data_IF_009595853056
#
_entry.id   IF_009595853056
#
_cell.length_a   1.000
_cell.length_b   1.000
_cell.length_c   1.000
_cell.angle_alpha   90.00
_cell.angle_beta   90.00
_cell.angle_gamma   90.00
#
_symmetry.space_group_name_H-M   'P 1'
#
loop_
_entity.id
_entity.type
_entity.pdbx_description
1 polymer ?
#
# COMPACT_ATOMS: atom_id res chain seq x y z
N UNK A 1 8.50 63.67 -5.88
CA UNK A 1 7.16 62.91 -6.68
C UNK A 1 8.27 61.62 -7.01
N UNK A 2 7.92 60.95 -6.17
CA UNK A 2 8.17 59.54 -5.81
C UNK A 2 7.10 58.64 -5.93
N UNK A 3 6.82 58.34 -7.18
CA UNK A 3 5.74 57.12 -7.16
C UNK A 3 6.39 55.68 -6.19
N UNK A 4 5.61 55.00 -5.76
CA UNK A 4 6.21 54.07 -4.43
C UNK A 4 6.07 52.89 -5.46
N UNK A 5 7.64 52.09 -6.11
CA UNK A 5 8.15 51.00 -6.59
C UNK A 5 7.67 50.02 -5.37
N UNK A 6 7.28 50.17 -4.60
CA UNK A 6 6.57 48.78 -3.79
C UNK A 6 5.38 48.42 -3.56
N UNK A 7 4.52 49.02 -4.42
CA UNK A 7 2.99 48.55 -4.77
C UNK A 7 2.76 47.47 -5.91
N UNK A 8 3.99 47.37 -6.58
CA UNK A 8 4.27 46.17 -7.41
C UNK A 8 4.83 44.70 -7.34
N UNK A 9 5.02 44.56 -5.77
CA UNK A 9 5.68 43.59 -5.47
C UNK A 9 4.98 42.20 -5.23
N UNK A 10 4.03 42.89 -4.69
CA UNK A 10 2.96 41.86 -3.67
C UNK A 10 1.84 40.82 -4.63
N UNK A 11 1.67 41.87 -5.57
CA UNK A 11 0.48 40.89 -6.72
C UNK A 11 1.50 39.71 -7.37
N UNK A 12 2.85 39.71 -7.50
CA UNK A 12 3.64 39.27 -8.41
C UNK A 12 3.96 37.58 -7.88
N UNK A 13 4.42 37.70 -6.09
CA UNK A 13 4.96 36.56 -5.54
C UNK A 13 3.70 35.56 -5.13
N UNK A 14 2.20 35.63 -5.20
CA UNK A 14 0.93 34.94 -5.29
C UNK A 14 1.35 34.24 -6.88
N UNK A 15 1.66 35.20 -7.53
CA UNK A 15 1.57 34.52 -8.87
C UNK A 15 2.35 33.56 -9.27
N UNK A 16 3.47 34.12 -9.03
CA UNK A 16 5.02 33.06 -9.09
C UNK A 16 4.26 31.38 -8.28
N UNK A 17 4.17 31.78 -7.04
CA UNK A 17 3.38 30.81 -6.30
C UNK A 17 2.86 29.67 -6.51
N UNK A 18 1.47 30.40 -7.70
CA UNK A 18 0.83 29.60 -8.16
C UNK A 18 1.32 29.20 -10.15
N UNK A 19 2.30 29.87 -10.40
CA UNK A 19 3.20 29.25 -11.08
C UNK A 19 4.06 28.14 -10.92
N UNK A 20 4.53 28.12 -10.27
CA UNK A 20 5.42 27.07 -9.65
C UNK A 20 4.69 25.94 -8.86
N UNK A 21 3.53 26.02 -8.28
CA UNK A 21 2.30 25.01 -7.83
C UNK A 21 1.90 24.48 -9.54
N UNK A 22 1.75 25.08 -10.03
CA UNK A 22 1.07 24.50 -11.57
C UNK A 22 1.61 23.59 -12.28
N UNK A 23 3.44 23.82 -12.31
CA UNK A 23 4.11 23.24 -12.81
C UNK A 23 4.37 21.94 -12.61
N UNK A 24 4.76 22.27 -11.12
CA UNK A 24 5.18 20.73 -10.47
C UNK A 24 3.94 19.81 -10.27
N UNK A 25 2.12 20.05 -9.91
CA UNK A 25 1.14 19.52 -10.37
C UNK A 25 1.13 19.11 -11.78
N UNK A 26 1.34 19.84 -12.65
CA UNK A 26 1.82 19.03 -14.12
C UNK A 26 2.52 18.34 -14.60
N UNK A 27 3.96 18.91 -13.89
CA UNK A 27 5.14 17.40 -14.42
C UNK A 27 4.60 15.99 -13.33
N UNK A 28 4.39 16.06 -12.54
CA UNK A 28 3.86 15.16 -11.27
C UNK A 28 2.49 14.46 -12.19
N UNK A 29 1.51 14.85 -12.45
CA UNK A 29 0.47 14.11 -13.88
C UNK A 29 0.95 13.73 -14.46
N UNK A 30 2.02 13.89 -15.52
CA UNK A 30 2.05 13.93 -16.76
C UNK A 30 3.34 12.41 -16.58
N UNK A 31 4.20 12.41 -15.16
CA UNK A 31 5.45 11.81 -15.17
C UNK A 31 4.11 10.47 -14.30
N UNK A 32 3.19 10.11 -13.78
CA UNK A 32 2.02 9.61 -13.25
C UNK A 32 1.23 9.26 -14.04
N UNK A 33 0.84 9.31 -15.11
CA UNK A 33 -0.29 8.74 -15.83
C UNK A 33 0.01 8.87 -17.33
N UNK A 34 0.87 9.79 -17.81
CA UNK A 34 1.56 9.45 -19.14
C UNK A 34 2.33 8.85 -19.33
N UNK A 35 3.65 8.80 -18.68
CA UNK A 35 4.24 7.85 -19.05
C UNK A 35 4.40 6.09 -18.55
N UNK A 36 3.06 6.23 -17.63
CA UNK A 36 2.89 4.25 -17.41
C UNK A 36 2.22 3.92 -18.93
N UNK A 37 1.42 4.84 -19.14
CA UNK A 37 0.48 4.59 -20.02
C UNK A 37 1.11 4.43 -21.84
N UNK A 38 1.96 5.34 -21.83
CA UNK A 38 2.90 5.81 -23.04
C UNK A 38 3.89 3.85 -23.17
N UNK A 39 4.49 3.85 -22.47
CA UNK A 39 5.91 3.16 -22.41
C UNK A 39 5.45 1.90 -20.87
N UNK A 40 5.22 0.70 -21.72
CA UNK A 40 5.47 -0.64 -20.67
C UNK A 40 6.30 -0.94 -20.22
N UNK A 41 7.76 -1.46 -20.86
CA UNK A 41 8.65 -1.59 -20.10
C UNK A 41 9.51 -0.66 -19.74
N UNK A 42 8.87 0.48 -19.24
CA UNK A 42 9.23 1.34 -18.22
C UNK A 42 9.63 0.82 -16.30
N UNK A 43 10.79 0.52 -16.33
CA UNK A 43 11.92 1.40 -16.09
C UNK A 43 12.94 0.65 -16.05
N UNK A 44 13.36 -0.04 -16.99
CA UNK A 44 14.59 -1.35 -16.87
C UNK A 44 16.14 -0.49 -17.68
N UNK A 45 15.68 0.16 -18.58
CA UNK A 45 16.71 0.83 -19.13
C UNK A 45 17.64 2.16 -19.25
N UNK A 46 16.37 2.95 -18.87
CA UNK A 46 16.36 4.65 -18.89
C UNK A 46 16.05 5.05 -17.69
N UNK A 47 16.55 4.36 -16.06
CA UNK A 47 16.57 4.55 -14.80
C UNK A 47 17.14 5.58 -14.50
N UNK A 48 18.47 5.27 -14.70
CA UNK A 48 19.40 6.17 -14.35
C UNK A 48 19.36 8.06 -15.03
N UNK A 49 18.42 7.88 -16.21
CA UNK A 49 18.32 9.41 -16.51
C UNK A 49 16.67 9.86 -16.04
N UNK A 50 16.00 9.04 -15.61
CA UNK A 50 14.92 9.78 -14.94
C UNK A 50 15.11 10.22 -13.10
N UNK A 51 16.15 8.86 -12.52
CA UNK A 51 16.29 9.66 -11.28
C UNK A 51 17.50 10.59 -11.30
N UNK A 52 18.28 11.06 -13.05
CA UNK A 52 18.95 12.20 -12.65
C UNK A 52 18.04 13.27 -13.11
N UNK A 53 17.44 13.61 -13.76
CA UNK A 53 15.72 14.63 -13.54
C UNK A 53 15.33 14.56 -12.55
N UNK A 54 14.77 13.85 -11.77
CA UNK A 54 14.32 13.72 -10.24
C UNK A 54 15.06 14.36 -9.00
N UNK A 55 16.39 14.00 -9.58
CA UNK A 55 17.46 14.84 -8.85
C UNK A 55 17.95 16.26 -8.83
N UNK A 56 17.81 16.33 -10.24
CA UNK A 56 17.66 17.72 -10.11
C UNK A 56 17.09 18.49 -9.84
N UNK A 57 15.77 18.06 -10.03
CA UNK A 57 14.49 18.93 -9.84
C UNK A 57 14.25 18.98 -8.23
N UNK A 58 14.27 18.04 -7.44
CA UNK A 58 14.63 18.12 -5.86
C UNK A 58 16.37 19.19 -5.30
N UNK A 59 16.78 18.90 -6.22
CA UNK A 59 18.35 19.98 -5.46
C UNK A 59 17.86 21.53 -6.09
N UNK A 60 17.08 21.28 -7.11
CA UNK A 60 16.86 22.54 -7.60
C UNK A 60 15.64 23.32 -6.56
N UNK A 61 14.87 22.37 -6.16
CA UNK A 61 14.01 23.51 -4.76
C UNK A 61 14.71 22.99 -3.72
N UNK A 62 15.32 22.32 -3.13
CA UNK A 62 16.09 22.41 -1.85
C UNK A 62 17.46 23.43 -1.82
N UNK A 63 17.75 24.34 -3.35
CA UNK A 63 18.62 25.33 -3.57
C UNK A 63 17.53 26.34 -3.55
N UNK A 64 16.75 26.33 -3.99
CA UNK A 64 15.49 27.74 -3.82
C UNK A 64 14.70 28.00 -2.40
N UNK A 65 14.90 26.97 -1.65
CA UNK A 65 14.49 26.81 -0.37
C UNK A 65 15.36 27.66 0.84
N UNK A 66 17.07 27.62 0.00
CA UNK A 66 17.96 27.95 0.87
C UNK A 66 18.22 29.37 0.51
N UNK A 67 17.83 29.47 -0.74
CA UNK A 67 18.09 30.81 -1.32
C UNK A 67 17.11 32.21 -1.19
N UNK A 68 15.59 31.58 -0.73
CA UNK A 68 14.49 32.33 -0.05
C UNK A 68 14.00 31.97 1.30
N UNK A 69 14.91 31.37 2.03
CA UNK A 69 14.72 31.26 3.20
C UNK A 69 14.87 32.53 4.66
N UNK A 70 15.75 33.24 4.28
CA UNK A 70 16.51 34.44 4.67
C UNK A 70 15.64 35.88 4.96
N UNK A 71 14.76 35.87 4.44
CA UNK A 71 13.49 36.91 4.42
C UNK A 71 12.16 36.38 5.03
N UNK A 72 12.66 36.06 6.32
CA UNK A 72 11.34 36.31 7.32
C UNK A 72 11.70 36.86 8.68
N UNK A 73 12.06 38.23 8.45
CA UNK A 73 12.10 38.99 9.97
C UNK A 73 10.57 39.63 9.89
N UNK A 74 9.65 38.69 10.76
CA UNK A 74 8.33 39.18 11.22
C UNK A 74 8.53 39.98 11.88
N UNK A 75 7.78 41.34 11.52
CA UNK A 75 7.38 42.20 12.78
C UNK A 75 6.57 41.99 13.78
N UNK A 76 6.77 42.20 15.16
CA UNK A 76 6.04 42.10 16.31
C UNK A 76 4.89 42.68 16.00
N UNK A 77 3.65 41.84 16.06
CA UNK A 77 2.66 42.08 16.70
C UNK A 77 1.79 41.29 17.63
N UNK A 78 2.55 41.83 19.54
CA UNK A 78 1.73 41.20 20.49
C UNK A 78 0.27 42.25 20.57
N UNK A 79 -0.95 41.87 20.34
CA UNK A 79 -1.25 41.54 21.42
C UNK A 79 -3.12 41.44 21.21
N UNK A 80 -3.83 41.10 22.22
CA UNK A 80 -4.95 40.46 22.43
C UNK A 80 -5.64 39.42 22.33
N UNK A 81 -5.87 39.28 23.35
CA UNK A 81 -6.80 38.27 23.78
C UNK A 81 -7.59 36.84 23.43
N UNK A 82 -7.92 36.12 24.47
CA UNK A 82 -8.01 35.99 26.00
C UNK A 82 -7.68 34.70 26.20
N UNK A 83 -6.79 34.64 27.48
CA UNK A 83 -6.78 33.04 28.32
C UNK A 83 -7.53 32.85 29.09
N UNK A 84 -8.98 32.15 29.40
CA UNK A 84 -9.71 31.60 30.34
C UNK A 84 -9.65 30.26 30.74
N UNK A 85 -9.71 29.65 31.39
CA UNK A 85 -9.18 29.44 32.76
C UNK A 85 -8.99 27.83 32.99
N UNK A 86 -8.46 27.88 33.91
CA UNK A 86 -7.95 26.28 34.61
C UNK A 86 -9.07 25.92 35.29
N UNK A 87 -9.00 24.63 35.90
CA UNK A 87 -8.68 24.23 36.87
C UNK A 87 -9.62 23.29 37.43
N UNK A 88 -8.92 22.03 38.01
CA UNK A 88 -9.71 21.13 38.86
C UNK A 88 -10.29 19.84 38.84
N UNK A 89 -9.36 18.65 38.82
CA UNK A 89 -9.68 17.55 39.54
C UNK A 89 -10.31 16.39 39.09
N UNK A 90 -9.95 14.94 39.37
CA UNK A 90 -9.69 14.02 39.90
C UNK A 90 -11.30 13.37 40.19
N UNK A 91 -10.74 11.87 40.01
CA UNK A 91 -11.14 10.67 40.65
C UNK A 91 -11.36 9.52 39.54
N UNK A 92 -10.37 8.74 39.94
CA UNK A 92 -10.77 6.98 40.13
C UNK A 92 -12.05 6.13 39.06
N UNK A 93 -11.16 5.13 38.63
CA UNK A 93 -11.51 3.67 38.19
C UNK A 93 -12.58 3.32 38.28
N UNK A 94 -13.67 2.23 37.68
CA UNK A 94 -13.36 0.77 38.42
C UNK A 94 -14.28 0.30 37.25
N UNK A 95 -13.41 -1.16 37.01
CA UNK A 95 -14.25 -1.96 36.06
C UNK A 95 -15.51 -2.49 35.91
N UNK A 96 -15.71 -2.83 34.36
CA UNK A 96 -16.42 -4.06 33.85
C UNK A 96 -16.48 -5.00 32.86
N UNK A 97 -16.22 -5.69 33.06
CA UNK A 97 -16.21 -6.95 32.07
C UNK A 97 -17.73 -7.54 32.44
N UNK A 98 -18.25 -7.39 30.61
CA UNK A 98 -19.55 -8.31 30.26
C UNK A 98 -19.28 -8.92 28.49
N UNK A 99 -18.70 -10.22 28.63
CA UNK A 99 -18.92 -11.22 27.75
C UNK A 99 -20.36 -10.78 26.86
N UNK A 100 -20.48 -11.26 25.73
CA UNK A 100 -21.50 -11.83 25.00
C UNK A 100 -21.21 -12.48 23.70
N UNK A 101 -21.76 -14.15 24.18
CA UNK A 101 -21.33 -15.17 22.88
C UNK A 101 -22.59 -16.30 22.20
N UNK A 102 -22.75 -15.81 21.35
CA UNK A 102 -23.69 -17.44 20.99
C UNK A 102 -24.76 -16.78 20.59
N UNK A 103 -25.80 -17.35 19.51
CA UNK A 103 -25.46 -18.50 18.54
C UNK A 103 -26.32 -18.46 17.58
N UNK A 104 -26.15 -19.13 16.67
CA UNK A 104 -27.46 -19.89 15.79
C UNK A 104 -27.56 -19.46 14.64
N UNK A 105 -27.93 -20.34 13.09
CA UNK A 105 -27.63 -21.67 13.05
C UNK A 105 -28.07 -21.89 11.33
N UNK A 106 -27.49 -23.12 10.52
CA UNK A 106 -28.37 -23.69 9.61
C UNK A 106 -27.39 -23.11 7.93
N UNK A 107 -27.47 -23.95 7.00
CA UNK A 107 -27.08 -25.40 7.23
C UNK A 107 -26.81 -26.13 5.68
N UNK A 108 -26.03 -27.21 6.00
CA UNK A 108 -25.14 -27.84 4.52
C UNK A 108 -26.58 -28.28 3.46
N UNK A 109 -26.11 -27.84 2.54
CA UNK A 109 -25.17 -29.39 1.99
C UNK A 109 -24.64 -29.35 0.50
N UNK A 110 -23.78 -29.69 0.12
CA UNK A 110 -22.91 -30.83 -0.97
C UNK A 110 -21.72 -31.34 -0.92
N UNK A 111 -21.81 -32.29 -0.16
CA UNK A 111 -20.56 -33.07 -0.55
C UNK A 111 -20.55 -33.19 -2.04
N UNK A 112 -19.29 -32.98 -2.67
CA UNK A 112 -18.59 -34.06 -3.69
C UNK A 112 -17.60 -34.70 -3.26
N UNK A 113 -17.18 -35.59 -3.32
CA UNK A 113 -15.82 -36.59 -2.59
C UNK A 113 -14.78 -36.12 -4.04
N UNK A 114 -13.90 -35.66 -3.49
CA UNK A 114 -12.99 -35.43 -4.03
C UNK A 114 -11.70 -35.28 -2.79
N UNK A 115 -10.91 -36.50 -2.83
CA UNK A 115 -9.92 -36.78 -1.71
C UNK A 115 -9.76 -35.37 -0.88
N UNK A 116 -10.45 -34.96 0.06
CA UNK A 116 -11.38 -33.66 0.96
C UNK A 116 -9.94 -33.21 0.90
N UNK A 117 -9.42 -31.92 0.24
CA UNK A 117 -8.73 -30.91 0.72
C UNK A 117 -9.24 -30.10 1.86
N UNK A 118 -8.32 -30.01 3.09
CA UNK A 118 -9.24 -29.96 4.44
C UNK A 118 -9.25 -28.17 4.19
N UNK A 119 -10.73 -27.44 4.38
CA UNK A 119 -10.92 -26.13 4.44
C UNK A 119 -11.83 -25.43 3.59
N UNK A 120 -12.39 -24.71 3.50
CA UNK A 120 -13.48 -23.40 3.13
C UNK A 120 -12.78 -23.10 2.31
N UNK A 121 -12.66 -23.10 0.99
CA UNK A 121 -12.49 -22.30 -0.38
C UNK A 121 -13.05 -21.09 -0.27
N UNK A 122 -14.31 -20.74 0.09
CA UNK A 122 -14.84 -19.60 0.57
C UNK A 122 -14.33 -18.66 1.12
N UNK A 123 -14.33 -19.08 2.56
CA UNK A 123 -13.20 -18.40 3.62
C UNK A 123 -11.51 -18.21 3.36
N UNK A 124 -11.01 -18.93 2.44
CA UNK A 124 -9.91 -18.86 1.75
C UNK A 124 -9.42 -17.57 0.92
N UNK A 125 -10.54 -17.61 -0.02
CA UNK A 125 -10.23 -16.18 -0.47
C UNK A 125 -10.64 -15.02 0.34
N UNK A 126 -11.17 -14.80 1.59
CA UNK A 126 -10.60 -13.57 2.58
C UNK A 126 -10.11 -13.90 3.45
N UNK A 127 -8.97 -14.84 3.46
CA UNK A 127 -7.45 -14.69 4.20
C UNK A 127 -6.72 -14.70 3.40
N UNK A 128 -6.79 -15.13 1.93
CA UNK A 128 -5.70 -14.46 1.01
C UNK A 128 -5.96 -12.77 0.67
N UNK A 129 -6.98 -12.27 0.62
CA UNK A 129 -7.06 -10.78 0.88
C UNK A 129 -6.54 -10.37 1.69
N UNK A 130 -6.71 -11.11 3.06
CA UNK A 130 -6.17 -9.89 3.90
C UNK A 130 -4.94 -10.05 4.63
N UNK A 131 -4.33 -11.62 4.35
CA UNK A 131 -2.89 -11.46 4.54
C UNK A 131 -2.22 -11.28 3.33
N UNK A 132 -2.06 -9.97 2.40
CA UNK A 132 -2.54 -9.28 1.68
C UNK A 132 -1.24 -9.77 0.32
N UNK A 133 -1.68 -11.02 -0.11
CA UNK A 133 -1.50 -12.30 -0.64
C UNK A 133 -1.57 -11.55 -1.80
N UNK A 134 -2.89 -10.39 -2.72
CA UNK A 134 -2.89 -9.64 -3.43
C UNK A 134 -1.71 -8.50 -4.25
N UNK A 135 -1.17 -8.14 -3.06
CA UNK A 135 -0.23 -7.26 -3.79
C UNK A 135 0.86 -7.23 -4.67
N UNK A 136 1.17 -8.79 -4.39
CA UNK A 136 2.46 -9.65 -5.00
C UNK A 136 2.15 -10.52 -5.89
N UNK A 137 0.56 -11.37 -6.10
CA UNK A 137 0.67 -12.23 -6.30
C UNK A 137 -0.71 -12.01 -7.45
N UNK A 138 -0.68 -12.55 -8.81
CA UNK A 138 -1.67 -12.62 -9.88
C UNK A 138 -2.48 -14.04 -9.21
N UNK A 139 -4.17 -13.79 -9.32
CA UNK A 139 -4.91 -14.87 -9.16
C UNK A 139 -6.23 -14.24 -9.46
N UNK A 140 -6.35 -14.53 -10.73
CA UNK A 140 -8.00 -14.08 -11.48
C UNK A 140 -8.95 -14.37 -10.57
N UNK A 141 -9.27 -15.32 -9.65
CA UNK A 141 -10.38 -15.68 -8.96
C UNK A 141 -10.08 -14.64 -7.54
N UNK A 142 -9.27 -13.78 -6.87
CA UNK A 142 -9.09 -13.24 -6.38
C UNK A 142 -9.17 -12.11 -6.66
N UNK A 143 -9.07 -11.37 -8.14
CA UNK A 143 -9.03 -10.13 -9.14
C UNK A 143 -7.92 -9.76 -8.36
N UNK A 144 -6.74 -10.55 -8.33
CA UNK A 144 -5.68 -10.34 -7.66
C UNK A 144 -4.45 -9.60 -8.94
N UNK A 145 -3.59 -8.98 -9.22
CA UNK A 145 -3.07 -8.69 -10.53
C UNK A 145 -1.44 -8.44 -9.76
N UNK A 146 -1.05 -8.51 -8.83
CA UNK A 146 0.33 -8.42 -8.23
C UNK A 146 1.75 -9.14 -9.16
N UNK A 147 2.19 -8.49 -9.44
CA UNK A 147 3.31 -9.55 -10.29
C UNK A 147 5.06 -9.12 -9.44
N UNK A 148 5.05 -8.98 -8.33
CA UNK A 148 6.09 -8.74 -7.81
C UNK A 148 6.46 -10.74 -7.32
N UNK A 149 5.47 -11.68 -7.33
CA UNK A 149 5.71 -12.91 -7.17
C UNK A 149 4.99 -13.33 -8.32
N UNK A 150 5.22 -14.99 -8.73
CA UNK A 150 4.59 -15.47 -9.72
C UNK A 150 3.31 -15.38 -9.69
N UNK A 151 2.66 -15.61 -10.92
CA UNK A 151 1.19 -15.84 -11.18
C UNK A 151 0.58 -17.38 -11.01
N UNK A 152 0.02 -17.25 -9.75
CA UNK A 152 -0.50 -18.11 -8.99
C UNK A 152 -1.89 -18.80 -10.04
N UNK A 153 -2.27 -18.50 -11.01
CA UNK A 153 -3.32 -19.09 -12.35
C UNK A 153 -2.23 -20.24 -13.17
N UNK A 154 -1.01 -20.12 -13.20
CA UNK A 154 -0.02 -20.58 -13.89
C UNK A 154 0.82 -21.81 -12.82
N UNK A 155 1.08 -20.94 -12.17
CA UNK A 155 2.72 -21.48 -11.59
C UNK A 155 2.19 -22.88 -10.40
N UNK A 156 0.82 -22.55 -10.13
CA UNK A 156 0.16 -23.69 -9.30
C UNK A 156 -0.71 -24.85 -10.22
N UNK A 157 -0.76 -24.84 -11.14
CA UNK A 157 -1.54 -25.39 -12.32
C UNK A 157 -0.68 -27.15 -12.00
N UNK A 158 -1.64 -28.36 -11.55
CA UNK A 158 -0.91 -29.26 -11.59
C UNK A 158 -0.09 -29.78 -10.20
N UNK A 159 -0.08 -28.40 -9.44
CA UNK A 159 0.50 -28.86 -8.08
C UNK A 159 -0.49 -29.46 -6.81
N UNK A 160 0.33 -30.30 -6.20
CA UNK A 160 -0.71 -30.83 -4.77
C UNK A 160 -0.51 -29.74 -3.88
N UNK A 161 -1.94 -29.95 -3.19
CA UNK A 161 -2.15 -29.32 -1.94
C UNK A 161 -1.11 -28.80 -0.74
N UNK A 162 -0.04 -30.34 -1.07
CA UNK A 162 0.92 -29.97 0.44
C UNK A 162 1.79 -29.08 -0.12
N UNK A 163 2.21 -29.11 -1.69
CA UNK A 163 3.28 -28.14 -2.04
C UNK A 163 3.06 -27.07 -1.87
N UNK A 164 1.06 -26.30 -2.13
CA UNK A 164 1.06 -25.46 -2.19
C UNK A 164 1.20 -25.02 -0.54
N UNK A 165 1.05 -25.45 0.44
CA UNK A 165 0.92 -25.64 2.12
C UNK A 165 2.30 -25.07 2.27
N UNK A 166 3.83 -25.97 1.85
CA UNK A 166 4.69 -25.43 1.71
C UNK A 166 5.24 -24.20 1.32
N UNK A 167 5.03 -24.01 0.06
CA UNK A 167 4.91 -22.45 -0.34
C UNK A 167 4.86 -21.51 0.21
N UNK A 168 3.95 -21.77 1.23
CA UNK A 168 3.47 -20.89 1.79
C UNK A 168 4.08 -20.12 3.43
N UNK A 169 4.22 -21.88 4.12
CA UNK A 169 5.10 -21.55 5.27
C UNK A 169 6.75 -21.58 5.14
N UNK A 170 7.09 -22.18 4.10
CA UNK A 170 8.22 -22.18 3.80
C UNK A 170 8.85 -21.92 2.28
N UNK A 171 8.42 -20.59 1.54
CA UNK A 171 8.32 -20.56 0.54
C UNK A 171 10.06 -19.87 -0.02
N UNK A 172 10.51 -20.24 0.84
CA UNK A 172 12.25 -19.84 0.46
C UNK A 172 12.40 -22.10 -0.04
N UNK A 173 11.52 -22.77 -0.16
CA UNK A 173 12.31 -24.21 0.13
C UNK A 173 11.88 -24.33 -1.47
N UNK A 174 11.47 -24.00 -2.12
CA UNK A 174 11.34 -23.89 -3.74
C UNK A 174 11.07 -22.54 -4.18
N UNK A 175 11.97 -21.82 -5.15
CA UNK A 175 11.64 -20.60 -5.48
C UNK A 175 11.15 -20.92 -6.92
N UNK A 176 10.45 -20.44 -7.73
CA UNK A 176 10.28 -20.37 -9.08
C UNK A 176 11.79 -19.03 -10.02
N UNK A 177 12.00 -19.91 -10.95
CA UNK A 177 12.77 -19.48 -11.54
C UNK A 177 12.64 -17.94 -11.91
N UNK A 178 13.76 -17.28 -11.94
CA UNK A 178 13.22 -15.49 -12.39
C UNK A 178 12.73 -14.59 -11.21
N UNK A 179 12.53 -15.26 -9.83
CA UNK A 179 12.19 -14.53 -8.56
C UNK A 179 13.40 -14.91 -7.45
N UNK A 180 13.55 -13.11 -6.85
CA UNK A 180 14.39 -13.80 -5.80
C UNK A 180 14.13 -14.08 -4.84
N UNK A 181 15.21 -15.05 -3.84
CA UNK A 181 14.98 -15.45 -2.41
C UNK A 181 14.29 -14.39 -1.37
N UNK A 182 13.83 -14.09 -0.58
CA UNK A 182 12.89 -13.73 0.78
C UNK A 182 12.02 -12.81 0.26
N UNK A 183 11.44 -12.94 -0.72
CA UNK A 183 10.58 -12.01 -1.24
C UNK A 183 9.27 -12.07 -0.85
N UNK A 184 8.79 -13.14 -0.97
CA UNK A 184 7.50 -13.58 0.25
C UNK A 184 7.71 -13.45 1.47
N UNK A 185 7.35 -13.44 2.57
CA UNK A 185 6.81 -12.99 3.89
C UNK A 185 7.14 -14.69 4.48
N UNK A 186 8.56 -14.83 4.87
CA UNK A 186 8.49 -15.90 5.98
C UNK A 186 7.95 -16.71 7.04
N UNK A 187 7.14 -15.57 7.67
CA UNK A 187 6.45 -15.29 8.81
C UNK A 187 4.90 -15.71 9.21
N UNK A 188 4.31 -16.83 7.83
CA UNK A 188 3.23 -16.97 7.55
C UNK A 188 2.62 -18.19 8.30
N UNK A 189 3.58 -19.30 9.17
CA UNK A 189 3.21 -19.79 9.80
C UNK A 189 2.88 -19.77 11.18
N UNK A 190 3.17 -18.15 11.70
CA UNK A 190 3.29 -17.44 12.82
C UNK A 190 1.60 -16.52 12.76
N UNK A 191 1.50 -16.24 11.44
CA UNK A 191 1.04 -14.95 11.63
C UNK A 191 -0.87 -15.07 10.98
N UNK A 192 -0.64 -17.04 10.14
CA UNK A 192 -1.75 -17.26 9.91
C UNK A 192 -2.17 -18.28 11.21
N UNK A 193 -3.36 -18.78 11.31
CA UNK A 193 -3.77 -19.92 12.66
C UNK A 193 -4.08 -21.48 11.46
N UNK A 194 -3.55 -22.46 12.00
CA UNK A 194 -4.22 -23.58 11.38
C UNK A 194 -5.20 -23.91 10.47
N UNK A 195 -5.90 -23.28 10.79
CA UNK A 195 -7.73 -23.06 10.25
C UNK A 195 -7.74 -22.38 8.92
N UNK A 196 -6.99 -21.02 8.75
CA UNK A 196 -6.88 -20.34 7.67
C UNK A 196 -5.96 -20.55 6.59
N UNK A 197 -4.80 -21.39 6.90
CA UNK A 197 -3.69 -22.24 6.19
C UNK A 197 -4.43 -23.12 5.92
N UNK A 198 -5.35 -23.94 6.26
CA UNK A 198 -6.30 -24.47 5.75
C UNK A 198 -7.04 -24.47 4.12
N UNK A 199 -7.92 -23.28 4.96
CA UNK A 199 -9.01 -22.52 3.94
C UNK A 199 -8.28 -22.10 2.78
N UNK A 200 -6.91 -20.95 2.89
CA UNK A 200 -5.89 -20.46 1.87
C UNK A 200 -5.88 -21.88 0.65
N UNK A 201 -5.36 -23.07 1.44
CA UNK A 201 -4.85 -23.85 0.53
C UNK A 201 -6.11 -24.61 -0.54
N UNK A 202 -7.24 -24.30 0.34
CA UNK A 202 -8.19 -25.11 -0.15
C UNK A 202 -9.10 -23.64 -1.42
N UNK A 203 -8.97 -22.70 -0.85
CA UNK A 203 -9.09 -21.89 -2.37
C UNK A 203 -8.03 -21.82 -3.73
N UNK A 204 -6.51 -21.82 -3.34
CA UNK A 204 -5.73 -21.68 -4.11
C UNK A 204 -6.12 -23.04 -4.86
N UNK A 205 -6.35 -24.21 -4.28
CA UNK A 205 -6.37 -25.65 -5.38
C UNK A 205 -7.66 -25.42 -6.53
N UNK A 206 -8.73 -24.58 -5.54
CA UNK A 206 -9.84 -24.87 -6.42
C UNK A 206 -9.82 -23.85 -7.53
N UNK A 207 -9.13 -22.47 -7.07
CA UNK A 207 -8.90 -21.77 -8.08
C UNK A 207 -8.30 -22.33 -9.35
N UNK A 208 -7.24 -22.80 -9.02
CA UNK A 208 -6.10 -23.08 -10.28
C UNK A 208 -6.42 -24.46 -10.84
N UNK A 209 -7.23 -25.21 -10.66
CA UNK A 209 -8.22 -26.29 -11.12
C UNK A 209 -9.06 -25.97 -12.33
N UNK A 210 -9.81 -24.68 -12.25
CA UNK A 210 -10.68 -24.71 -13.16
C UNK A 210 -10.26 -23.42 -14.65
N UNK A 211 -9.01 -23.20 -14.64
CA UNK A 211 -8.92 -22.44 -15.59
C UNK A 211 -7.68 -22.81 -16.34
#
# INVERSE_FOLDING_TARGET
>A
MAVPLFAFINGTSDVILGIVAAVLIGYSLVVALVIPRRWPDFPRRRLPLFALVSASLVAGMLVSVEVLGEAHHFPSAEAATSSTGAATTTVSSTSARTTSAATTTGGATTSATSTAIQGNAAAGKAVFTSAGCTACHTLKEAGATGTIGPNLDMGLKGKSPDFIRQSIVDPNAEITPGYPPNVMPQDFSQKLSPSDLDNLVAFLVASTKGG
#
